data_IF_032304758487
#
_entry.id   IF_032304758487
#
_cell.length_a   1.000
_cell.length_b   1.000
_cell.length_c   1.000
_cell.angle_alpha   90.00
_cell.angle_beta   90.00
_cell.angle_gamma   90.00
#
_symmetry.space_group_name_H-M   'P 1'
#
loop_
_entity.id
_entity.type
_entity.pdbx_description
1 polymer ?
#
# COMPACT_ATOMS: atom_id res chain seq x y z
N UNK A 1 23.04 -3.67 -16.68
CA UNK A 1 21.56 -4.17 -16.94
C UNK A 1 21.52 -2.97 -17.49
N UNK A 2 20.67 -2.83 -18.27
CA UNK A 2 19.97 -1.83 -19.21
C UNK A 2 18.96 -0.77 -18.27
N UNK A 3 18.32 -0.02 -18.27
CA UNK A 3 17.81 1.05 -17.16
C UNK A 3 16.56 0.76 -17.74
N UNK A 4 16.06 0.01 -18.36
CA UNK A 4 14.64 -0.52 -18.84
C UNK A 4 14.00 -1.70 -17.83
N UNK A 5 15.35 -2.90 -17.96
CA UNK A 5 14.95 -3.66 -17.15
C UNK A 5 15.15 -3.63 -15.46
N UNK A 6 15.66 -2.99 -15.21
CA UNK A 6 15.45 -2.32 -14.23
C UNK A 6 13.82 -1.58 -13.17
N UNK A 7 13.67 -1.07 -14.53
CA UNK A 7 12.11 -0.17 -14.04
C UNK A 7 11.29 -1.48 -14.22
N UNK A 8 11.29 -2.06 -15.44
CA UNK A 8 10.22 -3.36 -15.10
C UNK A 8 10.57 -4.00 -13.80
N UNK A 9 11.42 -4.78 -13.45
CA UNK A 9 11.71 -5.70 -12.35
C UNK A 9 11.08 -4.50 -11.09
N UNK A 10 11.45 -3.38 -11.07
CA UNK A 10 10.61 -2.47 -10.20
C UNK A 10 9.15 -2.50 -9.70
N UNK A 11 8.77 -2.42 -11.24
CA UNK A 11 7.28 -2.29 -11.64
C UNK A 11 6.26 -3.59 -11.14
N UNK A 12 6.94 -4.63 -11.84
CA UNK A 12 6.33 -6.39 -10.91
C UNK A 12 6.81 -6.30 -9.64
N UNK A 13 7.97 -6.09 -9.39
CA UNK A 13 7.71 -5.73 -7.52
C UNK A 13 6.62 -5.03 -6.73
N UNK A 14 6.52 -3.59 -7.38
CA UNK A 14 5.40 -2.99 -6.95
C UNK A 14 4.28 -3.75 -6.95
N UNK A 15 3.77 -4.07 -8.14
CA UNK A 15 2.58 -4.66 -8.49
C UNK A 15 2.20 -6.20 -7.69
N UNK A 16 3.47 -6.58 -7.89
CA UNK A 16 3.14 -7.68 -7.05
C UNK A 16 2.85 -7.25 -5.66
N UNK A 17 3.25 -6.61 -4.67
CA UNK A 17 3.15 -5.96 -2.93
C UNK A 17 1.79 -5.40 -3.27
N UNK A 18 1.10 -4.51 -4.35
CA UNK A 18 0.33 -4.23 -4.29
C UNK A 18 -1.15 -5.22 -4.48
N UNK A 19 -0.79 -6.12 -5.31
CA UNK A 19 -1.47 -6.99 -5.44
C UNK A 19 -1.90 -8.12 -4.39
N UNK A 20 -0.65 -9.04 -3.79
CA UNK A 20 -0.76 -9.88 -2.71
C UNK A 20 -1.32 -8.97 -1.72
N UNK A 21 -1.20 -7.98 -1.44
CA UNK A 21 -2.08 -7.35 0.07
C UNK A 21 -3.33 -6.90 -0.10
N UNK A 22 -3.84 -6.65 -1.59
CA UNK A 22 -4.91 -6.84 -2.25
C UNK A 22 -5.84 -7.77 -2.49
N UNK A 23 -5.35 -8.75 -2.07
CA UNK A 23 -5.50 -10.67 -2.00
C UNK A 23 -5.80 -10.93 -0.57
N UNK A 24 -4.53 -10.70 0.35
CA UNK A 24 -4.55 -10.86 1.50
C UNK A 24 -5.15 -10.04 2.54
N UNK A 25 -5.78 -8.83 2.14
CA UNK A 25 -6.50 -7.97 3.20
C UNK A 25 -7.84 -8.08 3.41
N UNK A 26 -8.51 -8.90 2.41
CA UNK A 26 -10.00 -9.61 2.66
C UNK A 26 -10.22 -10.68 3.68
N UNK A 27 -9.18 -11.38 3.81
CA UNK A 27 -9.23 -12.47 5.05
C UNK A 27 -9.28 -11.72 5.94
N UNK A 28 -8.80 -10.77 6.17
CA UNK A 28 -8.58 -10.61 7.73
C UNK A 28 -9.75 -9.32 7.85
N UNK A 29 -10.40 -9.04 7.30
CA UNK A 29 -11.56 -8.32 7.35
C UNK A 29 -12.69 -9.28 7.63
N UNK A 30 -12.55 -10.81 7.47
CA UNK A 30 -13.50 -11.42 8.12
C UNK A 30 -12.90 -12.24 9.69
N UNK A 31 -11.84 -11.83 10.10
CA UNK A 31 -11.25 -12.29 11.59
C UNK A 31 -11.84 -11.14 12.35
N UNK A 32 -12.25 -11.82 13.26
CA UNK A 32 -12.37 -10.93 15.06
C UNK A 32 -11.18 -10.10 15.35
N UNK A 33 -11.84 -9.05 14.85
CA UNK A 33 -10.65 -8.03 15.34
C UNK A 33 -10.84 -7.50 16.83
N UNK A 34 -11.63 -8.28 17.75
CA UNK A 34 -11.72 -8.35 19.09
C UNK A 34 -10.86 -9.00 19.63
N UNK A 35 -9.65 -9.39 18.96
CA UNK A 35 -9.01 -9.87 19.54
C UNK A 35 -7.50 -9.59 19.40
N UNK A 36 -7.06 -8.87 20.66
CA UNK A 36 -5.91 -8.36 20.22
C UNK A 36 -4.80 -8.55 19.52
N UNK A 37 -4.19 -9.80 19.63
CA UNK A 37 -3.00 -10.56 19.27
C UNK A 37 -3.49 -10.27 17.54
N UNK A 38 -4.65 -10.47 17.15
CA UNK A 38 -5.09 -10.17 15.48
C UNK A 38 -5.28 -8.96 14.99
N UNK A 39 -5.15 -7.69 15.87
CA UNK A 39 -4.92 -6.13 15.49
C UNK A 39 -3.66 -5.50 15.46
N UNK A 40 -3.00 -6.53 16.76
CA UNK A 40 -1.29 -6.15 16.63
C UNK A 40 -0.38 -7.00 15.24
N UNK A 41 -1.01 -8.54 14.75
CA UNK A 41 -0.30 -9.14 13.60
C UNK A 41 -1.06 -7.86 12.48
N UNK A 42 -2.66 -7.58 12.19
CA UNK A 42 -2.94 -6.44 11.71
C UNK A 42 -1.43 -5.41 11.27
N UNK A 43 -1.45 -4.86 11.96
CA UNK A 43 -0.38 -3.35 12.36
C UNK A 43 0.72 -3.92 11.82
N UNK A 44 0.97 -4.93 11.93
CA UNK A 44 2.37 -5.69 11.76
C UNK A 44 2.83 -5.38 10.08
N UNK A 45 1.38 -6.61 9.71
CA UNK A 45 1.32 -6.59 8.07
C UNK A 45 0.93 -5.37 7.67
N UNK A 46 0.45 -4.34 7.83
CA UNK A 46 0.59 -3.12 7.06
C UNK A 46 1.95 -2.56 7.18
N UNK A 47 2.64 -2.38 8.56
CA UNK A 47 3.67 -1.84 8.48
C UNK A 47 4.61 -2.19 7.45
N UNK A 48 4.58 -3.67 7.07
CA UNK A 48 5.12 -4.62 6.60
C UNK A 48 5.49 -3.84 4.74
N UNK A 49 3.92 -3.99 5.13
CA UNK A 49 3.56 -3.59 3.62
C UNK A 49 3.81 -2.23 2.83
N UNK A 50 3.19 -1.00 3.89
CA UNK A 50 3.82 0.32 3.67
C UNK A 50 5.22 0.54 3.40
N UNK A 51 6.03 -0.72 4.04
CA UNK A 51 7.30 -0.80 3.67
C UNK A 51 7.82 -0.82 2.78
N UNK A 52 7.21 -2.09 2.31
CA UNK A 52 7.73 -2.80 0.72
C UNK A 52 7.19 -2.00 -0.23
N UNK A 53 5.95 -1.16 -0.16
CA UNK A 53 5.28 -0.06 -1.15
C UNK A 53 6.01 0.92 -1.48
N UNK A 54 6.55 1.45 -0.69
CA UNK A 54 7.38 2.56 -0.22
C UNK A 54 9.13 2.33 -0.93
N UNK A 55 9.55 1.23 -0.36
CA UNK A 55 10.55 1.23 -1.41
C UNK A 55 11.07 0.48 -2.69
N UNK A 56 9.89 0.13 -2.60
CA UNK A 56 9.66 -0.59 -4.64
C UNK A 56 8.71 0.93 -5.22
N UNK A 57 8.34 1.81 -4.71
CA UNK A 57 7.85 2.89 -5.03
C UNK A 57 8.87 3.86 -5.58
N UNK A 58 9.88 4.14 -4.64
CA UNK A 58 11.23 5.10 -4.32
C UNK A 58 12.32 4.09 -5.93
N UNK A 59 12.66 3.04 -5.51
CA UNK A 59 13.55 2.35 -6.69
C UNK A 59 12.69 2.22 -7.79
N UNK A 60 11.25 2.19 -8.19
CA UNK A 60 10.94 2.41 -9.62
C UNK A 60 10.95 4.07 -9.65
N UNK A 61 10.43 5.26 -9.12
CA UNK A 61 10.61 6.09 -9.31
C UNK A 61 11.94 6.95 -9.91
N UNK A 62 12.83 6.28 -9.37
CA UNK A 62 14.14 6.72 -9.44
C UNK A 62 14.71 5.78 -10.71
N UNK A 63 14.31 4.80 -11.24
CA UNK A 63 14.66 3.63 -12.54
C UNK A 63 13.57 4.27 -13.52
N UNK A 64 12.61 5.37 -13.26
CA UNK A 64 11.98 5.97 -14.30
C UNK A 64 12.70 7.02 -14.90
N UNK A 65 12.95 7.92 -13.87
CA UNK A 65 13.85 8.73 -13.53
C UNK A 65 14.98 8.78 -14.68
N UNK A 66 15.79 7.83 -14.15
CA UNK A 66 16.57 7.73 -15.07
C UNK A 66 16.35 7.25 -16.48
N UNK A 67 15.45 7.10 -16.34
CA UNK A 67 15.28 6.41 -18.15
C UNK A 67 14.24 7.78 -18.84
N UNK A 68 14.49 8.93 -18.55
CA UNK A 68 13.92 10.04 -19.16
C UNK A 68 12.64 10.06 -18.72
N UNK A 69 11.53 9.51 -18.14
CA UNK A 69 10.13 9.04 -18.53
C UNK A 69 9.54 9.85 -17.48
N UNK A 70 9.61 11.15 -17.02
CA UNK A 70 8.63 12.05 -16.53
C UNK A 70 7.46 11.95 -16.27
N UNK A 71 6.32 10.99 -17.08
CA UNK A 71 5.06 10.86 -16.67
C UNK A 71 5.14 10.10 -15.91
N UNK A 72 5.79 9.04 -16.09
CA UNK A 72 5.37 7.86 -15.05
C UNK A 72 6.47 8.08 -14.00
N UNK A 73 7.65 8.74 -13.84
CA UNK A 73 8.45 9.34 -12.64
C UNK A 73 7.30 9.79 -11.60
N UNK A 74 6.69 10.81 -11.88
CA UNK A 74 5.80 12.13 -11.41
C UNK A 74 4.44 10.51 -11.01
N UNK A 75 3.84 9.92 -12.04
CA UNK A 75 3.01 9.43 -11.07
C UNK A 75 3.46 7.50 -10.11
N UNK A 76 4.99 7.57 -10.25
CA UNK A 76 4.67 6.50 -9.40
C UNK A 76 5.53 7.23 -7.94
N UNK A 77 5.93 8.35 -8.14
CA UNK A 77 6.51 9.29 -7.44
C UNK A 77 5.09 9.45 -6.51
N UNK A 78 4.42 10.11 -6.81
CA UNK A 78 3.03 10.13 -6.10
C UNK A 78 2.82 8.97 -5.55
N UNK A 79 2.39 8.33 -5.88
CA UNK A 79 2.45 6.57 -5.72
C UNK A 79 3.12 6.31 -4.39
N UNK A 80 4.46 6.58 -4.51
CA UNK A 80 5.64 6.45 -3.30
C UNK A 80 5.48 7.41 -2.34
N UNK A 81 4.83 8.73 -2.26
CA UNK A 81 4.78 9.67 -1.30
C UNK A 81 3.46 9.46 -0.26
N UNK A 82 2.37 9.13 -1.37
CA UNK A 82 1.08 8.90 -0.63
C UNK A 82 1.45 7.51 0.60
N UNK A 83 1.96 6.73 -0.17
CA UNK A 83 2.65 5.13 0.93
C UNK A 83 3.65 5.61 1.97
N UNK A 84 4.01 6.35 1.98
CA UNK A 84 4.57 7.32 2.94
C UNK A 84 3.95 7.97 3.52
N UNK A 85 3.19 8.75 3.77
CA UNK A 85 2.12 9.34 4.26
C UNK A 85 1.12 8.77 4.91
N UNK A 86 0.16 7.87 4.07
CA UNK A 86 -0.51 6.54 4.38
C UNK A 86 -0.07 5.97 5.63
N UNK A 87 1.27 5.86 5.68
CA UNK A 87 1.89 4.82 6.43
C UNK A 87 2.21 5.48 7.96
N UNK A 88 2.21 6.63 8.01
CA UNK A 88 2.20 7.69 9.08
C UNK A 88 1.11 7.63 9.63
N UNK A 89 -0.20 8.28 9.13
CA UNK A 89 -1.23 8.39 9.30
C UNK A 89 -2.58 7.12 9.61
N UNK A 90 -2.32 5.97 9.26
CA UNK A 90 -3.13 4.64 9.58
C UNK A 90 -2.26 4.13 10.54
N UNK A 91 -0.93 4.37 10.72
CA UNK A 91 -0.67 3.11 11.59
C UNK A 91 -0.71 3.97 12.96
N UNK A 92 -0.83 5.87 13.32
CA UNK A 92 -0.99 6.21 14.06
C UNK A 92 -2.80 6.20 14.92
N UNK A 93 -3.54 6.26 13.40
CA UNK A 93 -5.19 6.04 13.77
C UNK A 93 -5.02 4.70 14.48
N UNK A 94 -4.89 3.74 13.90
CA UNK A 94 -4.89 2.21 14.21
C UNK A 94 -4.79 2.11 15.97
N UNK A 95 -3.10 3.05 16.42
CA UNK A 95 -3.00 2.80 17.44
C UNK A 95 -3.94 3.66 18.50
N UNK A 96 -4.90 4.55 17.55
CA UNK A 96 -5.09 5.53 18.62
C UNK A 96 -6.96 4.54 18.98
N UNK A 97 -7.29 3.52 17.61
CA UNK A 97 -8.39 2.79 17.75
C UNK A 97 -8.62 1.26 18.43
N UNK A 98 -6.87 0.80 18.46
CA UNK A 98 -6.78 0.09 19.52
C UNK A 98 -6.65 0.32 20.85
N UNK A 99 -6.09 1.64 21.47
CA UNK A 99 -6.46 2.10 22.50
C UNK A 99 -7.94 2.31 22.90
N UNK A 100 -8.53 3.16 21.99
CA UNK A 100 -10.11 2.89 22.13
C UNK A 100 -11.05 1.99 22.14
N UNK A 101 -10.37 0.34 21.76
CA UNK A 101 -11.34 -0.36 22.00
C UNK A 101 -11.01 -0.97 23.95
N UNK A 102 -9.36 -1.03 23.94
CA UNK A 102 -8.96 -1.13 25.20
C UNK A 102 -9.52 -0.77 26.54
N UNK A 103 -9.99 0.45 26.58
CA UNK A 103 -10.45 0.91 27.08
C UNK A 103 -12.49 1.29 26.88
N UNK A 104 -12.84 -0.02 26.19
CA UNK A 104 -14.27 -0.73 26.24
C UNK A 104 -14.92 -0.06 24.96
N UNK A 105 -14.65 0.86 24.58
CA UNK A 105 -15.30 1.42 23.41
C UNK A 105 -15.60 0.20 22.13
N UNK A 106 -16.78 -0.46 22.24
CA UNK A 106 -17.59 -1.52 20.88
C UNK A 106 -17.24 -0.47 19.51
N UNK A 107 -17.86 0.52 19.42
CA UNK A 107 -17.32 1.32 17.69
C UNK A 107 -16.08 1.16 17.60
N UNK A 108 -15.15 0.87 18.47
CA UNK A 108 -13.74 1.55 17.95
C UNK A 108 -13.08 0.43 16.95
N UNK A 109 -13.80 -0.55 16.97
CA UNK A 109 -13.96 -1.96 15.96
C UNK A 109 -14.69 -1.47 14.12
N UNK A 110 -15.64 -0.93 14.97
CA UNK A 110 -16.29 -0.61 13.38
C UNK A 110 -15.57 0.32 12.73
N UNK A 111 -14.67 1.41 13.16
CA UNK A 111 -13.80 2.40 13.26
C UNK A 111 -12.68 2.07 12.28
N UNK A 112 -12.04 0.82 12.87
CA UNK A 112 -10.73 -0.26 12.45
C UNK A 112 -11.46 -0.48 10.94
N UNK A 113 -12.47 -0.81 10.72
CA UNK A 113 -12.82 -1.80 9.59
C UNK A 113 -12.76 -0.81 8.92
N UNK A 114 -13.84 0.31 9.01
CA UNK A 114 -13.98 1.58 7.46
C UNK A 114 -12.11 2.07 7.10
N UNK A 115 -11.51 1.87 8.37
CA UNK A 115 -9.91 2.52 7.98
C UNK A 115 -9.44 1.39 7.28
N UNK A 116 -9.52 0.45 7.23
CA UNK A 116 -8.98 -0.92 6.60
C UNK A 116 -9.85 -0.98 4.81
N UNK A 117 -11.12 -0.73 5.23
CA UNK A 117 -11.73 -0.51 3.74
C UNK A 117 -11.05 1.12 2.94
N UNK A 118 -11.33 1.54 3.49
CA UNK A 118 -10.31 2.80 3.29
C UNK A 118 -9.07 2.58 1.95
N UNK A 119 -8.27 2.22 3.39
CA UNK A 119 -6.66 1.38 2.72
C UNK A 119 -7.10 0.44 1.86
N UNK A 120 -7.61 -0.22 1.64
CA UNK A 120 -7.99 -1.28 0.49
C UNK A 120 -8.46 -0.88 -0.75
N UNK A 121 -9.13 0.40 -0.72
CA UNK A 121 -10.19 1.10 -2.11
C UNK A 121 -8.77 1.91 -2.81
N UNK A 122 -8.22 2.19 -1.86
CA UNK A 122 -6.86 3.11 -1.82
C UNK A 122 -5.97 2.13 -2.51
N UNK A 123 -5.29 1.24 -2.63
CA UNK A 123 -4.44 0.23 -3.16
C UNK A 123 -5.09 -0.23 -4.17
N UNK A 124 -6.43 -0.21 -4.55
CA UNK A 124 -7.12 -1.47 -5.48
C UNK A 124 -7.32 -0.01 -6.51
N UNK A 125 -7.48 1.29 -5.94
CA UNK A 125 -7.54 2.09 -6.96
C UNK A 125 -5.82 2.63 -7.71
N UNK A 126 -4.91 2.82 -6.81
CA UNK A 126 -3.47 2.80 -7.31
C UNK A 126 -3.07 1.33 -8.52
N UNK A 127 -3.30 0.14 -7.74
CA UNK A 127 -2.91 -0.75 -8.64
C UNK A 127 -3.83 -0.61 -10.56
N UNK A 128 -5.38 -0.14 -9.88
CA UNK A 128 -5.66 -0.38 -11.59
C UNK A 128 -5.31 0.82 -12.17
N UNK A 129 -4.40 1.85 -11.43
CA UNK A 129 -3.86 3.03 -12.60
C UNK A 129 -2.66 2.58 -12.74
N UNK A 130 -1.48 1.63 -11.90
CA UNK A 130 -0.44 1.22 -12.54
C UNK A 130 -0.97 0.28 -13.54
N UNK A 131 -1.56 -0.74 -13.47
CA UNK A 131 -1.88 -1.78 -14.41
C UNK A 131 -2.34 -1.01 -15.84
N UNK A 132 -3.64 -0.21 -15.21
CA UNK A 132 -3.64 0.71 -16.56
C UNK A 132 -2.71 1.35 -17.41
N UNK A 133 -1.54 1.53 -16.94
CA UNK A 133 -0.43 2.27 -17.55
C UNK A 133 0.01 1.46 -18.52
N UNK A 134 0.54 0.31 -17.37
CA UNK A 134 1.50 -1.27 -18.43
C UNK A 134 1.43 -0.87 -19.78
N UNK A 135 0.38 -0.43 -20.55
CA UNK A 135 0.25 -0.62 -22.42
C UNK A 135 0.85 0.79 -22.65
N UNK A 136 0.57 1.76 -22.17
CA UNK A 136 1.58 2.95 -22.38
C UNK A 136 2.91 2.95 -21.93
N UNK A 137 3.72 2.11 -21.01
CA UNK A 137 5.01 1.83 -21.01
C UNK A 137 5.49 0.65 -22.38
N UNK A 138 4.64 0.19 -22.62
CA UNK A 138 5.15 -0.86 -23.83
C UNK A 138 5.02 -0.39 -25.28
N UNK A 139 4.03 0.42 -25.28
CA UNK A 139 4.33 0.96 -26.62
C UNK A 139 4.87 2.32 -26.77
N UNK A 140 5.96 3.03 -25.74
CA UNK A 140 6.68 4.16 -26.32
C UNK A 140 8.17 3.12 -26.05
#
# INVERSE_FOLDING_TARGET
>A
MTPDAVALASMVLLIFSMGFFLLSSPAFLLVRLDIPEVTQLLRGLFRSYFLMVAIAGVIATMAFALAGRLVFTIGIGLIAAFAIWARGWFLRRMDSQMSARDAGDAEAVRRLRRMHWGGMLSNAFQLAVVVGSIPYVMST
#
